data_IF_014131179801
#
_entry.id   IF_014131179801
#
_cell.length_a   1.000
_cell.length_b   1.000
_cell.length_c   1.000
_cell.angle_alpha   90.00
_cell.angle_beta   90.00
_cell.angle_gamma   90.00
#
_symmetry.space_group_name_H-M   'P 1'
#
loop_
_entity.id
_entity.type
_entity.pdbx_description
1 polymer ?
#
# COMPACT_ATOMS: atom_id res chain seq x y z
N UNK A 1 -6.28 -14.55 -16.97
CA UNK A 1 -7.49 -14.09 -15.67
C UNK A 1 -6.13 -13.62 -15.59
N UNK A 2 -6.87 -11.76 -15.80
CA UNK A 2 -6.29 -10.47 -14.90
C UNK A 2 -6.57 -10.80 -13.31
N UNK A 3 -5.82 -10.69 -12.55
CA UNK A 3 -6.20 -10.61 -11.39
C UNK A 3 -6.89 -9.44 -10.73
N UNK A 4 -7.98 -9.95 -9.49
CA UNK A 4 -9.15 -8.71 -9.28
C UNK A 4 -7.72 -7.55 -8.17
N UNK A 5 -7.45 -6.77 -8.19
CA UNK A 5 -6.69 -5.49 -7.45
C UNK A 5 -7.25 -5.75 -6.10
N UNK A 6 -6.21 -6.21 -5.06
CA UNK A 6 -6.33 -6.32 -3.46
C UNK A 6 -7.00 -5.35 -3.09
N UNK A 7 -6.89 -4.17 -3.27
CA UNK A 7 -7.63 -3.07 -2.51
C UNK A 7 -8.32 -2.53 -2.82
N UNK A 8 -9.60 -3.78 -3.65
CA UNK A 8 -10.53 -3.35 -3.85
C UNK A 8 -11.35 -4.52 -2.98
N UNK A 9 -10.30 -5.18 -2.24
CA UNK A 9 -11.61 -6.05 -0.98
C UNK A 9 -11.37 -7.45 -1.48
N UNK A 10 -10.49 -7.37 -2.53
CA UNK A 10 -10.19 -8.97 -3.33
C UNK A 10 -11.85 -8.61 -4.13
N UNK A 11 -12.59 -8.18 -4.63
CA UNK A 11 -13.84 -8.18 -5.27
C UNK A 11 -13.27 -7.77 -6.78
N UNK A 12 -14.08 -8.05 -7.86
CA UNK A 12 -13.91 -7.64 -9.07
C UNK A 12 -14.64 -6.00 -9.20
N UNK A 13 -15.30 -5.88 -8.70
CA UNK A 13 -16.16 -4.78 -8.72
C UNK A 13 -16.58 -4.16 -7.33
N UNK A 14 -16.05 -2.88 -6.16
CA UNK A 14 -15.98 -2.70 -5.11
C UNK A 14 -15.58 -1.00 -4.87
N UNK A 15 -15.41 -0.34 -4.11
CA UNK A 15 -14.94 0.85 -3.44
C UNK A 15 -13.46 0.40 -3.02
N UNK A 16 -12.34 1.63 -3.99
CA UNK A 16 -11.47 2.09 -4.38
C UNK A 16 -11.19 3.12 -3.16
N UNK A 17 -10.13 3.04 -1.64
CA UNK A 17 -9.42 3.80 -0.96
C UNK A 17 -8.18 4.20 -1.36
N UNK A 18 -8.21 5.60 -1.46
CA UNK A 18 -6.89 6.20 -1.93
C UNK A 18 -5.94 6.13 -0.99
N UNK A 19 -6.38 6.03 0.72
CA UNK A 19 -5.17 5.65 1.27
C UNK A 19 -4.32 4.16 1.10
N UNK A 20 -4.72 3.25 -0.17
CA UNK A 20 -3.98 1.99 -0.36
C UNK A 20 -4.18 1.47 -1.66
N UNK A 21 -5.16 2.13 -2.94
CA UNK A 21 -5.07 2.55 -4.07
C UNK A 21 -4.66 3.37 -5.00
N UNK A 22 -3.70 2.71 -6.21
CA UNK A 22 -2.78 3.67 -6.81
C UNK A 22 -3.86 5.16 -6.80
N UNK A 23 -2.97 6.08 -7.07
CA UNK A 23 -3.76 7.65 -7.18
C UNK A 23 -4.10 7.32 -9.02
N UNK A 24 -3.64 7.09 -9.70
CA UNK A 24 -4.53 6.87 -11.22
C UNK A 24 -5.75 6.27 -11.22
N UNK A 25 -5.86 5.70 -10.10
CA UNK A 25 -7.41 4.89 -10.43
C UNK A 25 -8.48 5.92 -10.19
N UNK A 26 -8.52 7.12 -9.21
CA UNK A 26 -8.49 8.27 -8.77
C UNK A 26 -9.11 9.38 -9.96
N UNK A 27 -7.56 9.59 -11.07
CA UNK A 27 -7.46 10.51 -12.41
C UNK A 27 -8.16 9.64 -13.20
N UNK A 28 -8.83 8.58 -13.41
CA UNK A 28 -9.22 7.75 -14.60
C UNK A 28 -10.45 8.07 -14.94
N UNK A 29 -10.76 8.01 -15.93
CA UNK A 29 -12.39 8.77 -16.84
C UNK A 29 -13.53 7.60 -16.53
N UNK A 30 -14.39 7.93 -15.69
CA UNK A 30 -15.45 7.16 -15.08
C UNK A 30 -16.28 6.39 -16.59
N UNK A 31 -16.52 5.40 -16.27
CA UNK A 31 -16.79 4.46 -17.42
C UNK A 31 -16.16 3.77 -18.47
N UNK A 32 -14.90 4.26 -18.30
CA UNK A 32 -13.66 3.49 -19.60
C UNK A 32 -12.94 3.00 -18.75
N UNK A 33 -12.49 1.59 -19.67
CA UNK A 33 -11.90 0.81 -19.04
C UNK A 33 -10.32 1.43 -19.34
N UNK A 34 -9.62 1.30 -17.80
CA UNK A 34 -8.08 2.26 -17.80
C UNK A 34 -7.23 0.98 -17.32
N UNK A 35 -5.95 1.20 -18.10
CA UNK A 35 -4.77 0.08 -17.44
C UNK A 35 -4.24 0.63 -16.44
N UNK A 36 -3.60 0.14 -14.89
CA UNK A 36 -2.82 0.46 -14.27
C UNK A 36 -1.73 -0.63 -14.38
N UNK A 37 -0.43 0.55 -13.87
CA UNK A 37 0.91 -0.06 -14.01
C UNK A 37 1.03 0.40 -12.69
N UNK A 38 1.61 -0.86 -11.65
CA UNK A 38 1.56 -0.51 -10.15
C UNK A 38 2.68 -0.99 -9.78
N UNK A 39 3.68 -1.24 -8.61
CA UNK A 39 4.64 -2.15 -8.03
C UNK A 39 4.16 -3.93 -7.85
N UNK A 40 2.55 -3.80 -7.32
CA UNK A 40 1.93 -5.02 -7.30
C UNK A 40 1.59 -5.54 -8.35
N UNK A 41 1.71 -4.73 -9.84
CA UNK A 41 1.25 -5.42 -11.14
C UNK A 41 0.43 -4.86 -12.05
N UNK A 42 -0.05 -4.66 -13.33
CA UNK A 42 -0.81 -4.66 -14.06
C UNK A 42 -2.24 -4.67 -14.07
N UNK A 43 -2.67 -3.57 -13.80
CA UNK A 43 -4.45 -4.03 -13.89
C UNK A 43 -5.29 -3.68 -14.88
N UNK A 44 -6.51 -3.81 -15.05
CA UNK A 44 -7.70 -3.28 -15.89
C UNK A 44 -8.47 -3.11 -14.63
N UNK A 45 -9.11 -1.53 -14.78
CA UNK A 45 -9.73 -1.20 -14.19
C UNK A 45 -11.18 -0.40 -14.84
N UNK A 46 -12.75 -0.30 -14.39
CA UNK A 46 -13.43 0.94 -14.75
C UNK A 46 -13.63 1.25 -13.80
N UNK A 47 -13.57 2.77 -13.57
CA UNK A 47 -14.00 3.47 -12.76
C UNK A 47 -15.65 3.60 -13.05
N UNK A 48 -16.20 3.21 -11.78
CA UNK A 48 -18.31 2.98 -12.01
C UNK A 48 -18.71 4.77 -11.49
N UNK A 49 -17.91 5.48 -10.76
CA UNK A 49 -18.32 7.04 -10.40
C UNK A 49 -17.31 7.34 -10.54
N UNK A 50 -17.48 9.35 -9.82
CA UNK A 50 -16.64 10.15 -9.49
C UNK A 50 -16.14 9.50 -8.00
N UNK A 51 -14.74 9.79 -7.86
CA UNK A 51 -14.30 9.99 -6.76
C UNK A 51 -15.10 11.14 -5.54
N UNK A 52 -15.52 10.26 -4.63
CA UNK A 52 -15.76 10.89 -3.07
C UNK A 52 -15.67 11.01 -2.24
N UNK A 53 -15.67 11.96 -1.22
CA UNK A 53 -14.77 11.53 0.43
C UNK A 53 -15.59 10.02 1.02
N UNK A 54 -14.86 9.81 1.73
CA UNK A 54 -15.37 8.59 2.25
C UNK A 54 -16.59 8.53 3.20
N UNK A 55 -16.74 10.19 3.88
CA UNK A 55 -17.76 10.00 4.43
C UNK A 55 -19.44 10.25 3.61
N UNK A 56 -19.47 10.11 2.71
CA UNK A 56 -20.16 10.03 1.32
C UNK A 56 -20.98 9.09 1.25
N UNK A 57 -20.37 7.97 1.82
CA UNK A 57 -20.73 6.58 1.91
C UNK A 57 -21.32 6.07 2.79
N UNK A 58 -22.35 5.30 2.95
CA UNK A 58 -23.37 4.69 4.28
C UNK A 58 -22.02 3.12 4.68
N UNK A 59 -21.38 3.56 6.29
CA UNK A 59 -20.71 2.29 6.75
C UNK A 59 -20.84 0.86 5.91
N UNK A 60 -22.10 0.15 6.01
CA UNK A 60 -22.37 -0.73 5.40
C UNK A 60 -22.05 -1.44 4.16
N UNK A 61 -21.68 -0.19 2.92
CA UNK A 61 -20.99 -0.50 1.78
C UNK A 61 -19.38 -0.23 1.93
N UNK A 62 -19.08 0.40 2.77
CA UNK A 62 -17.57 0.47 2.94
C UNK A 62 -16.55 -0.13 3.97
N UNK A 63 -17.37 -0.84 4.72
CA UNK A 63 -16.67 -1.76 5.28
C UNK A 63 -15.67 -3.09 4.75
N UNK A 64 -16.08 -3.19 3.47
CA UNK A 64 -15.46 -4.67 3.24
C UNK A 64 -13.91 -3.95 2.88
N UNK A 65 -13.77 -2.53 2.20
CA UNK A 65 -12.86 -1.14 1.37
C UNK A 65 -12.00 -1.17 2.87
N UNK A 66 -12.49 -0.51 4.03
CA UNK A 66 -12.03 -0.34 5.24
C UNK A 66 -11.02 -1.19 5.70
N UNK A 67 -12.26 -2.89 6.00
CA UNK A 67 -11.43 -3.71 6.37
C UNK A 67 -9.62 -3.99 5.85
N UNK A 68 -9.99 -3.70 4.28
CA UNK A 68 -8.64 -4.46 3.52
C UNK A 68 -7.91 -3.38 3.90
N UNK A 69 -7.97 -1.96 3.56
CA UNK A 69 -7.48 -1.07 4.03
C UNK A 69 -6.69 -0.97 5.22
N UNK A 70 -7.31 -1.12 5.99
CA UNK A 70 -6.33 -1.87 7.84
C UNK A 70 -5.64 -2.79 8.61
N UNK A 71 -6.04 -3.68 7.32
CA UNK A 71 -5.45 -5.23 7.10
C UNK A 71 -4.06 -5.14 6.79
N UNK A 72 -4.02 -4.08 5.77
CA UNK A 72 -2.83 -3.90 4.38
C UNK A 72 -1.95 -3.03 5.63
N UNK A 73 -2.33 -1.68 6.55
CA UNK A 73 -1.56 -1.02 7.49
C UNK A 73 -1.11 -1.90 8.77
N UNK A 74 -1.87 -3.06 8.93
CA UNK A 74 -1.45 -4.16 9.92
C UNK A 74 -0.20 -4.73 9.77
N UNK A 75 -0.88 -5.36 8.18
CA UNK A 75 0.60 -5.96 7.87
C UNK A 75 2.13 -4.91 7.26
N UNK A 76 1.88 -3.86 7.29
CA UNK A 76 3.21 -2.92 7.41
C UNK A 76 3.34 -2.88 8.38
N UNK A 77 2.69 -2.18 9.39
CA UNK A 77 3.35 -2.03 10.66
C UNK A 77 3.92 -3.61 11.44
N UNK A 78 3.31 -4.26 11.12
CA UNK A 78 3.97 -5.93 11.70
C UNK A 78 4.86 -6.58 10.98
N UNK A 79 5.21 -5.59 9.51
CA UNK A 79 6.44 -6.43 9.11
C UNK A 79 7.38 -5.52 9.72
N UNK A 80 7.30 -3.87 9.82
CA UNK A 80 8.75 -3.18 10.19
C UNK A 80 9.43 -3.74 11.71
N UNK A 81 8.18 -3.94 12.30
CA UNK A 81 8.58 -4.42 13.88
C UNK A 81 9.19 -5.79 13.90
N UNK A 82 8.64 -6.63 12.65
CA UNK A 82 9.54 -7.80 12.63
C UNK A 82 10.99 -7.72 11.93
N UNK A 83 11.18 -6.97 11.30
CA UNK A 83 12.29 -6.35 10.57
C UNK A 83 13.03 -5.82 11.10
N UNK A 84 12.95 -4.91 12.06
CA UNK A 84 13.52 -4.12 13.07
C UNK A 84 14.14 -5.40 14.28
N UNK A 85 13.44 -6.13 14.97
CA UNK A 85 13.87 -7.20 15.81
C UNK A 85 14.68 -8.15 15.04
N UNK A 86 14.88 -8.55 13.62
CA UNK A 86 15.51 -9.60 13.57
C UNK A 86 16.82 -8.40 12.57
N UNK A 87 17.03 -7.36 12.43
CA UNK A 87 18.41 -6.09 12.08
C UNK A 87 18.97 -5.96 13.75
N UNK A 88 17.96 -6.19 14.64
CA UNK A 88 18.68 -5.77 16.10
C UNK A 88 19.61 -7.01 16.17
N UNK A 89 18.69 -7.84 15.94
CA UNK A 89 19.14 -9.97 16.22
C UNK A 89 20.53 -10.14 15.76
N UNK A 90 20.82 -9.17 14.46
CA UNK A 90 21.83 -9.76 13.62
C UNK A 90 23.03 -8.68 13.82
N UNK A 91 22.63 -7.16 14.20
CA UNK A 91 23.81 -6.67 14.78
C UNK A 91 24.56 -6.93 16.31
N UNK A 92 23.61 -7.21 17.06
CA UNK A 92 23.84 -8.34 18.15
C UNK A 92 25.03 -9.33 17.87
N UNK A 93 25.23 -10.03 16.57
CA UNK A 93 26.09 -10.58 16.22
C UNK A 93 27.35 -10.42 15.59
N UNK A 94 27.32 -8.98 15.00
CA UNK A 94 28.55 -9.03 14.03
C UNK A 94 28.81 -7.75 15.14
N UNK A 95 28.94 -7.04 16.07
CA UNK A 95 29.41 -6.08 17.07
C UNK A 95 30.80 -6.59 17.00
N UNK A 96 31.73 -5.72 16.33
CA UNK A 96 33.35 -5.62 16.54
C UNK A 96 33.71 -4.50 17.65
N UNK A 97 35.01 -4.51 18.54
CA UNK A 97 35.56 -3.68 18.61
C UNK A 97 35.54 -2.08 17.88
N UNK A 98 35.00 -1.10 18.42
CA UNK A 98 35.02 -0.04 17.44
C UNK A 98 34.14 0.08 15.99
N UNK A 99 32.96 -0.84 16.12
CA UNK A 99 32.09 -0.42 15.32
C UNK A 99 31.42 0.82 15.52
N UNK A 100 31.20 1.43 14.45
CA UNK A 100 30.21 2.39 14.40
C UNK A 100 28.81 1.56 13.66
N UNK A 101 27.79 1.14 14.14
CA UNK A 101 26.63 0.43 13.98
C UNK A 101 26.00 1.39 13.03
N UNK A 102 25.07 0.77 11.83
CA UNK A 102 23.90 1.30 11.73
C UNK A 102 23.04 1.59 12.21
N UNK A 103 22.05 2.51 12.33
CA UNK A 103 20.24 2.51 13.14
C UNK A 103 19.82 1.50 12.70
N UNK A 104 19.29 0.79 13.60
CA UNK A 104 18.08 0.12 12.66
C UNK A 104 16.35 0.64 13.04
N UNK A 105 15.80 0.25 11.23
CA UNK A 105 14.81 0.87 11.74
C UNK A 105 14.17 0.69 9.90
N UNK A 106 13.29 1.15 9.60
CA UNK A 106 12.40 1.00 8.12
C UNK A 106 13.22 2.46 7.73
N UNK A 107 13.64 1.89 6.74
CA UNK A 107 14.36 3.11 5.50
C UNK A 107 13.48 3.82 4.70
N UNK A 108 13.37 5.00 5.20
CA UNK A 108 12.50 6.00 4.35
C UNK A 108 13.15 6.33 3.01
N UNK A 109 12.56 5.74 2.11
CA UNK A 109 13.05 5.83 0.60
C UNK A 109 12.91 7.02 0.61
N UNK A 110 12.19 8.48 1.09
CA UNK A 110 12.31 9.84 0.16
C UNK A 110 12.76 10.24 0.88
N UNK A 111 13.62 10.03 1.86
CA UNK A 111 14.77 10.75 2.74
C UNK A 111 16.10 10.51 2.00
N UNK A 112 16.26 9.43 1.05
CA UNK A 112 17.60 8.99 0.46
C UNK A 112 17.44 8.85 -0.76
N UNK A 113 16.25 7.89 -1.49
CA UNK A 113 15.75 7.35 -3.08
C UNK A 113 14.74 7.79 -3.71
N UNK A 114 14.02 8.68 -3.71
CA UNK A 114 12.95 9.49 -3.89
C UNK A 114 12.45 9.37 -5.35
N UNK A 115 13.27 8.67 -6.20
CA UNK A 115 13.06 7.78 -7.43
C UNK A 115 11.99 6.13 -7.32
N UNK A 116 12.57 5.81 -5.86
CA UNK A 116 11.81 4.35 -5.60
C UNK A 116 10.37 4.44 -4.56
N UNK A 117 10.41 6.28 -4.41
CA UNK A 117 8.87 6.64 -3.94
C UNK A 117 7.93 5.67 -5.04
N UNK A 118 7.15 4.77 -4.38
CA UNK A 118 6.10 4.60 -5.20
C UNK A 118 4.86 5.47 -4.89
N UNK A 119 4.75 6.64 -5.19
CA UNK A 119 4.06 7.65 -4.75
C UNK A 119 2.42 6.84 -5.27
N UNK A 120 1.62 5.97 -3.94
CA UNK A 120 -0.14 6.06 -4.53
C UNK A 120 -0.92 6.89 -4.30
#
# INVERSE_FOLDING_TARGET
>A
MTPAPWWLGGQREGLALQAVAPALAFAAPTGFPTTLRTADGIFSIEPLGEALPLGAYPLAIIRPALRTALLSFGRGEAFETWTAKRQQAALGRTVCLRDDLPETGAVDFGAYLPFLELNF
#
